data_IF_219919917982
#
_entry.id   IF_219919917982
#
_cell.length_a   1.000
_cell.length_b   1.000
_cell.length_c   1.000
_cell.angle_alpha   90.00
_cell.angle_beta   90.00
_cell.angle_gamma   90.00
#
_symmetry.space_group_name_H-M   'P 1'
#
loop_
_entity.id
_entity.type
_entity.pdbx_description
1 polymer ?
#
# COMPACT_ATOMS: atom_id res chain seq x y z
N UNK A 1 9.80 24.14 10.16
CA UNK A 1 10.31 24.83 9.08
C UNK A 1 10.70 23.91 8.14
N UNK A 2 9.81 23.56 6.91
CA UNK A 2 10.37 23.11 6.42
C UNK A 2 11.15 23.30 5.28
N UNK A 3 12.75 22.87 4.65
CA UNK A 3 13.59 23.95 3.85
C UNK A 3 13.21 24.10 2.77
N UNK A 4 13.00 25.44 2.22
CA UNK A 4 12.99 25.57 0.59
C UNK A 4 13.43 24.89 -0.48
N UNK A 5 12.75 23.96 -1.31
CA UNK A 5 13.38 23.42 -2.44
C UNK A 5 12.32 23.34 -3.64
N UNK A 6 13.69 23.03 -4.63
CA UNK A 6 13.02 23.05 -6.26
C UNK A 6 12.13 21.92 -6.60
N UNK A 7 13.40 21.09 -5.90
CA UNK A 7 13.24 19.39 -6.40
C UNK A 7 14.06 18.49 -5.66
N UNK A 8 14.33 17.20 -5.84
CA UNK A 8 14.77 16.43 -4.80
C UNK A 8 16.26 16.48 -4.56
N UNK A 9 16.90 17.58 -5.71
CA UNK A 9 18.29 17.99 -5.09
C UNK A 9 18.51 18.90 -4.10
N UNK A 10 17.20 19.75 -3.95
CA UNK A 10 17.24 20.44 -3.08
C UNK A 10 17.35 19.95 -1.39
N UNK A 11 17.36 18.73 -1.08
CA UNK A 11 16.85 17.91 -0.12
C UNK A 11 17.99 18.03 0.87
N UNK A 12 17.79 18.38 2.38
CA UNK A 12 18.93 18.85 2.84
C UNK A 12 19.00 17.18 3.87
N UNK A 13 19.89 16.95 3.97
CA UNK A 13 19.99 15.71 4.73
C UNK A 13 20.41 16.56 6.67
N UNK A 14 19.37 15.69 7.25
CA UNK A 14 19.34 16.32 8.90
C UNK A 14 19.94 15.09 9.52
N UNK A 15 19.45 14.32 9.40
CA UNK A 15 20.46 12.90 10.34
C UNK A 15 20.82 12.10 9.37
N UNK A 16 22.24 11.44 9.51
CA UNK A 16 22.45 10.16 9.18
C UNK A 16 23.16 9.31 9.99
N UNK A 17 22.21 8.00 10.15
CA UNK A 17 22.53 7.27 11.28
C UNK A 17 23.06 5.34 10.83
N UNK A 18 23.91 5.56 11.24
CA UNK A 18 24.70 4.29 10.90
C UNK A 18 25.50 4.19 9.99
N UNK A 19 26.06 2.72 9.72
CA UNK A 19 27.16 3.17 8.34
C UNK A 19 27.00 2.01 7.13
N UNK A 20 26.79 2.07 6.23
CA UNK A 20 26.42 1.22 5.06
C UNK A 20 27.05 0.33 5.26
N UNK A 21 26.77 -0.93 5.19
CA UNK A 21 28.11 -2.06 4.93
C UNK A 21 28.27 -2.29 3.54
N UNK A 22 29.56 -2.37 3.64
CA UNK A 22 30.23 -3.00 2.16
C UNK A 22 30.06 -4.00 2.11
N UNK A 23 29.96 -4.99 1.09
CA UNK A 23 29.65 -6.10 0.46
C UNK A 23 30.94 -6.63 -0.60
N UNK A 24 31.61 -7.58 -0.12
CA UNK A 24 32.84 -8.02 -0.86
C UNK A 24 32.07 -8.86 -2.48
N UNK A 25 30.99 -8.52 -2.68
CA UNK A 25 30.16 -9.22 -3.57
C UNK A 25 29.23 -8.14 -4.29
N UNK A 26 28.52 -8.57 -5.05
CA UNK A 26 27.61 -8.09 -5.96
C UNK A 26 26.16 -8.05 -5.06
N UNK A 27 25.28 -7.30 -4.44
CA UNK A 27 24.00 -8.04 -3.55
C UNK A 27 22.93 -7.88 -4.98
N UNK A 28 22.25 -9.04 -4.76
CA UNK A 28 21.51 -8.95 -5.53
C UNK A 28 19.63 -8.58 -5.27
N UNK A 29 18.89 -8.06 -5.96
CA UNK A 29 17.48 -7.36 -5.71
C UNK A 29 16.58 -8.54 -5.64
N UNK A 30 15.46 -7.70 -4.80
CA UNK A 30 14.69 -8.55 -4.05
C UNK A 30 13.76 -9.88 -5.16
N UNK A 31 13.66 -8.98 -6.48
CA UNK A 31 13.20 -9.76 -7.68
C UNK A 31 13.86 -10.84 -7.87
N UNK A 32 15.30 -10.40 -8.13
CA UNK A 32 15.86 -11.75 -8.52
C UNK A 32 16.71 -12.96 -8.01
N UNK A 33 16.55 -12.72 -6.34
CA UNK A 33 16.71 -13.26 -5.09
C UNK A 33 15.48 -14.91 -5.80
N UNK A 34 13.91 -13.72 -5.34
CA UNK A 34 13.04 -14.23 -6.04
C UNK A 34 12.70 -15.61 -6.56
N UNK A 35 12.90 -14.87 -8.07
CA UNK A 35 13.14 -15.58 -9.29
C UNK A 35 14.29 -16.94 -9.12
N UNK A 36 15.15 -16.47 -8.99
CA UNK A 36 16.32 -17.70 -8.52
C UNK A 36 15.72 -18.51 -7.54
N UNK A 37 14.97 -18.19 -6.84
CA UNK A 37 14.43 -19.29 -5.71
C UNK A 37 13.22 -20.06 -6.53
N UNK A 38 12.64 -19.47 -7.44
CA UNK A 38 11.22 -20.05 -8.44
C UNK A 38 10.34 -19.64 -7.28
N UNK A 39 10.42 -18.61 -6.40
CA UNK A 39 9.21 -18.22 -5.85
C UNK A 39 8.63 -16.88 -5.36
N UNK A 40 9.16 -16.45 -7.15
CA UNK A 40 8.53 -15.04 -7.56
C UNK A 40 8.42 -15.62 -9.34
N UNK A 41 7.06 -14.94 -9.91
CA UNK A 41 6.69 -15.92 -11.33
C UNK A 41 6.01 -14.08 -12.01
N UNK A 42 7.10 -13.50 -12.53
CA UNK A 42 6.40 -12.18 -13.55
C UNK A 42 5.92 -12.64 -14.82
N UNK A 43 7.01 -14.10 -15.56
CA UNK A 43 6.38 -14.64 -16.68
C UNK A 43 4.74 -14.61 -16.74
N UNK A 44 4.55 -15.68 -15.99
CA UNK A 44 2.78 -16.37 -15.46
C UNK A 44 1.90 -14.95 -15.00
N UNK A 45 2.43 -13.91 -14.57
CA UNK A 45 1.47 -13.17 -13.70
C UNK A 45 1.15 -12.29 -15.22
N UNK A 46 2.61 -11.78 -16.12
CA UNK A 46 2.12 -11.20 -17.50
C UNK A 46 0.88 -11.94 -18.63
N UNK A 47 1.13 -13.23 -18.46
CA UNK A 47 0.28 -14.03 -19.11
C UNK A 47 -1.50 -13.88 -18.88
N UNK A 48 -1.36 -13.65 -17.48
CA UNK A 48 -2.81 -13.83 -16.76
C UNK A 48 -3.23 -12.38 -16.40
N UNK A 49 -2.61 -11.24 -15.86
CA UNK A 49 -2.86 -10.61 -15.92
C UNK A 49 -2.25 -8.87 -16.07
N UNK A 50 -1.17 -8.96 -16.83
CA UNK A 50 -0.27 -7.99 -17.19
C UNK A 50 1.28 -7.65 -16.60
N UNK A 51 1.68 -6.88 -17.15
CA UNK A 51 3.19 -6.36 -16.62
C UNK A 51 2.50 -5.32 -15.45
N UNK A 52 3.62 -5.69 -14.19
CA UNK A 52 3.99 -5.19 -12.82
C UNK A 52 3.33 -6.04 -11.92
N UNK A 53 2.25 -7.67 -12.33
CA UNK A 53 1.70 -7.99 -11.02
C UNK A 53 3.41 -9.04 -10.98
N UNK A 54 3.09 -10.05 -9.87
CA UNK A 54 4.06 -11.21 -9.82
C UNK A 54 2.67 -12.57 -9.05
N UNK A 55 3.39 -13.63 -9.56
CA UNK A 55 3.07 -14.19 -8.68
C UNK A 55 3.69 -15.22 -7.56
N UNK A 56 3.53 -15.05 -6.37
CA UNK A 56 4.45 -15.31 -5.14
C UNK A 56 3.96 -16.72 -4.82
N UNK A 57 5.09 -17.64 -4.78
CA UNK A 57 4.49 -18.96 -4.47
C UNK A 57 5.64 -19.20 -3.54
N UNK A 58 4.75 -20.95 -3.11
CA UNK A 58 5.52 -22.17 -2.03
C UNK A 58 5.89 -20.79 -0.59
N UNK A 59 7.14 -21.07 -0.23
CA UNK A 59 7.64 -21.01 0.91
C UNK A 59 7.64 -18.97 1.05
N UNK A 60 7.50 -18.47 0.16
CA UNK A 60 7.47 -16.69 0.08
C UNK A 60 5.63 -16.66 0.83
N UNK A 61 5.62 -17.62 -0.49
CA UNK A 61 3.89 -17.19 0.19
C UNK A 61 3.69 -17.34 1.45
N UNK A 62 3.88 -18.04 2.06
CA UNK A 62 3.46 -18.87 3.49
C UNK A 62 4.45 -17.46 4.50
N UNK A 63 5.08 -17.17 4.04
CA UNK A 63 6.34 -16.07 4.67
C UNK A 63 5.32 -14.60 5.01
N UNK A 64 4.71 -14.35 3.13
CA UNK A 64 3.93 -12.99 3.37
C UNK A 64 2.78 -13.28 4.20
N UNK A 65 1.80 -14.14 4.07
CA UNK A 65 1.22 -14.15 5.12
C UNK A 65 1.11 -14.24 6.54
N UNK A 66 2.36 -14.92 6.98
CA UNK A 66 3.06 -15.29 8.32
C UNK A 66 2.86 -13.51 8.48
N UNK A 67 3.98 -12.76 8.22
CA UNK A 67 4.17 -11.49 8.26
C UNK A 67 3.09 -10.75 8.40
N UNK A 68 2.46 -10.59 7.79
CA UNK A 68 0.77 -9.83 7.81
C UNK A 68 -0.07 -10.30 9.07
N UNK A 69 0.29 -11.91 9.54
CA UNK A 69 -0.59 -11.96 10.80
C UNK A 69 0.49 -11.63 11.96
N UNK A 70 1.66 -11.80 12.33
CA UNK A 70 2.49 -11.14 12.91
C UNK A 70 2.56 -9.95 13.02
N UNK A 71 2.59 -8.68 11.93
CA UNK A 71 2.27 -7.40 11.93
C UNK A 71 0.49 -7.03 12.49
N UNK A 72 -0.30 -7.87 12.41
CA UNK A 72 -2.02 -7.39 13.00
C UNK A 72 -2.01 -8.32 14.48
N UNK A 73 -1.35 -8.83 14.57
CA UNK A 73 -1.40 -9.65 16.05
C UNK A 73 -0.10 -8.62 17.03
N UNK A 74 0.49 -8.09 16.85
CA UNK A 74 1.34 -7.46 17.46
C UNK A 74 0.47 -5.84 17.69
N UNK A 75 -0.10 -5.78 16.59
CA UNK A 75 -0.92 -4.18 16.81
C UNK A 75 -1.83 -4.31 17.75
N UNK A 76 -2.70 -5.44 17.83
CA UNK A 76 -4.26 -5.84 18.31
C UNK A 76 -3.86 -6.29 19.67
N UNK A 77 -2.83 -7.13 19.91
CA UNK A 77 -2.37 -7.47 20.96
C UNK A 77 -1.47 -6.79 21.95
N UNK A 78 -0.35 -6.12 22.01
CA UNK A 78 0.62 -5.30 22.49
C UNK A 78 0.23 -4.05 22.23
N UNK A 79 -0.08 -3.18 20.97
CA UNK A 79 -0.20 -1.75 21.05
C UNK A 79 -1.60 -1.36 21.22
N UNK A 80 -2.91 -1.85 21.52
CA UNK A 80 -3.86 -1.96 21.71
C UNK A 80 -5.07 -0.75 20.75
N UNK A 81 -4.16 -1.53 19.41
CA UNK A 81 -5.22 -1.52 18.37
C UNK A 81 -6.52 -2.33 18.18
N UNK A 82 -7.46 -2.18 17.71
CA UNK A 82 -9.03 -2.45 17.10
C UNK A 82 -8.54 -2.85 15.90
N UNK A 83 -8.52 -4.05 15.56
CA UNK A 83 -8.49 -4.98 13.90
C UNK A 83 -10.17 -4.81 13.32
N UNK A 84 -9.94 -4.09 11.97
CA UNK A 84 -11.15 -3.87 11.26
C UNK A 84 -10.69 -4.71 10.07
N UNK A 85 -11.64 -5.57 9.50
CA UNK A 85 -11.81 -6.03 7.84
C UNK A 85 -13.10 -5.00 7.19
N UNK A 86 -12.95 -4.03 6.32
CA UNK A 86 -13.25 -3.63 5.74
C UNK A 86 -13.44 -3.46 4.40
N UNK A 87 -14.62 -3.18 3.44
CA UNK A 87 -15.06 -3.26 2.10
C UNK A 87 -13.60 -2.68 1.43
N UNK A 88 -13.58 -3.94 0.34
CA UNK A 88 -12.51 -3.06 -0.70
C UNK A 88 -12.90 -2.04 -1.56
N UNK A 89 -13.92 -1.58 -1.84
CA UNK A 89 -14.72 -0.86 -2.67
C UNK A 89 -15.28 0.64 -2.08
N UNK A 90 -14.69 1.81 -2.16
CA UNK A 90 -14.68 2.86 -1.90
C UNK A 90 -15.65 3.43 -2.76
N UNK A 91 -16.62 4.38 -2.27
CA UNK A 91 -17.39 5.62 -3.19
C UNK A 91 -16.59 6.79 -3.25
N UNK A 92 -16.93 7.35 -4.70
CA UNK A 92 -16.70 8.55 -5.28
C UNK A 92 -16.00 10.18 -4.08
N UNK A 93 -17.16 9.99 -3.25
CA UNK A 93 -17.00 10.37 -1.54
C UNK A 93 -15.99 10.16 -0.66
N UNK A 94 -16.35 9.19 -0.09
CA UNK A 94 -15.26 8.72 0.61
C UNK A 94 -13.67 8.77 -0.05
N UNK A 95 -13.48 8.41 -1.10
CA UNK A 95 -11.94 8.64 -2.08
C UNK A 95 -11.66 10.39 -1.51
N UNK A 96 -12.69 11.16 -1.99
CA UNK A 96 -12.91 12.64 -2.18
C UNK A 96 -12.37 13.05 -0.45
N UNK A 97 -13.14 12.85 0.57
CA UNK A 97 -12.45 12.56 2.07
C UNK A 97 -11.52 12.21 2.40
N UNK A 98 -10.52 11.83 1.67
CA UNK A 98 -8.89 11.15 2.07
C UNK A 98 -8.11 11.64 1.10
N UNK A 99 -8.63 13.13 0.06
CA UNK A 99 -8.07 13.41 -0.99
C UNK A 99 -7.00 12.50 -2.06
N UNK A 100 -7.62 11.40 -1.99
CA UNK A 100 -7.18 10.80 -3.34
C UNK A 100 -7.90 11.36 -4.76
N UNK A 101 -9.15 11.42 -4.38
CA UNK A 101 -9.73 12.06 -5.81
C UNK A 101 -9.74 13.71 -5.65
N UNK A 102 -9.82 14.77 -6.37
CA UNK A 102 -8.70 14.46 -7.47
C UNK A 102 -7.89 14.09 -8.47
N UNK A 103 -7.19 14.48 -7.15
CA UNK A 103 -5.35 14.30 -7.39
C UNK A 103 -5.42 13.66 -8.23
N UNK A 104 -5.16 12.12 -7.71
CA UNK A 104 -5.15 10.83 -7.96
C UNK A 104 -5.84 10.03 -8.87
N UNK A 105 -6.82 10.24 -9.58
CA UNK A 105 -7.61 9.39 -10.17
C UNK A 105 -7.09 8.82 -11.09
N UNK A 106 -6.21 8.82 -11.87
CA UNK A 106 -5.61 8.26 -12.85
C UNK A 106 -4.92 6.89 -12.21
N UNK A 107 -4.56 6.94 -11.26
CA UNK A 107 -3.78 5.69 -10.61
C UNK A 107 -4.61 5.16 -9.49
N UNK A 108 -5.85 5.29 -9.58
CA UNK A 108 -7.21 4.15 -8.96
C UNK A 108 -7.63 3.41 -9.99
N UNK A 109 -8.03 2.22 -9.63
CA UNK A 109 -8.93 1.36 -10.53
C UNK A 109 -10.36 1.79 -10.03
N UNK A 110 -11.02 2.42 -11.16
CA UNK A 110 -12.62 2.33 -11.04
C UNK A 110 -13.36 1.44 -11.56
N UNK A 111 -14.63 1.17 -10.99
CA UNK A 111 -15.40 0.02 -11.35
C UNK A 111 -16.29 1.03 -11.81
N UNK A 112 -16.67 0.04 -12.84
CA UNK A 112 -18.09 0.45 -13.66
C UNK A 112 -18.95 -0.73 -13.38
N UNK A 113 -19.99 -0.60 -12.24
CA UNK A 113 -21.06 -1.70 -12.55
C UNK A 113 -22.32 -1.91 -13.01
N UNK A 114 -22.26 -0.33 -13.51
CA UNK A 114 -23.83 -0.26 -14.23
C UNK A 114 -23.64 1.09 -14.54
N UNK A 115 -23.76 1.65 -15.74
CA UNK A 115 -23.89 3.31 -16.26
C UNK A 115 -25.02 4.22 -15.37
N UNK A 116 -26.21 3.65 -14.56
CA UNK A 116 -26.74 4.24 -13.52
C UNK A 116 -26.30 4.25 -12.20
N UNK A 117 -25.22 3.56 -11.83
CA UNK A 117 -24.68 3.34 -10.65
C UNK A 117 -23.43 4.07 -10.49
N UNK A 118 -23.55 5.36 -9.35
CA UNK A 118 -22.32 5.90 -8.90
C UNK A 118 -21.09 4.87 -8.99
N UNK A 119 -19.99 5.71 -9.49
CA UNK A 119 -18.81 5.43 -9.12
C UNK A 119 -18.12 4.86 -8.07
N UNK A 120 -17.06 3.75 -8.29
CA UNK A 120 -16.72 2.88 -7.42
C UNK A 120 -15.19 2.73 -7.40
N UNK A 121 -14.68 2.40 -6.48
CA UNK A 121 -13.08 2.28 -6.73
C UNK A 121 -12.85 0.44 -5.69
N UNK A 122 -11.61 0.86 -6.30
CA UNK A 122 -10.72 0.23 -5.58
C UNK A 122 -9.98 0.42 -4.78
N UNK A 123 -9.99 -0.23 -3.26
CA UNK A 123 -9.21 1.08 -2.09
C UNK A 123 -7.76 0.88 -2.50
N UNK A 124 -7.01 1.81 -2.49
CA UNK A 124 -5.94 2.06 -2.93
C UNK A 124 -4.74 1.97 -1.42
N UNK A 125 -5.74 2.36 -0.12
CA UNK A 125 -5.07 1.82 0.70
C UNK A 125 -6.66 1.56 1.84
N UNK A 126 -6.31 0.42 3.11
CA UNK A 126 -7.53 0.72 3.69
C UNK A 126 -7.59 1.60 4.29
N UNK A 127 -6.60 3.21 4.85
CA UNK A 127 -6.89 4.16 5.16
C UNK A 127 -7.94 5.06 4.75
N UNK A 128 -8.41 5.17 3.44
CA UNK A 128 -9.70 5.43 2.31
C UNK A 128 -10.89 5.06 3.49
N UNK A 129 -10.70 3.73 3.69
CA UNK A 129 -12.22 3.24 4.24
C UNK A 129 -12.31 3.93 5.60
N UNK A 130 -10.82 3.05 6.35
CA UNK A 130 -10.81 3.56 7.81
C UNK A 130 -11.30 5.00 8.98
N UNK A 131 -10.43 5.94 7.79
CA UNK A 131 -10.67 6.74 8.12
C UNK A 131 -12.37 7.44 8.19
N UNK A 132 -12.85 7.23 7.14
CA UNK A 132 -13.89 7.37 7.08
C UNK A 132 -15.20 6.68 7.66
N UNK A 133 -14.86 6.10 8.23
CA UNK A 133 -15.99 5.09 9.39
C UNK A 133 -16.09 6.44 10.29
N UNK A 134 -15.92 7.45 10.80
CA UNK A 134 -16.21 8.82 11.49
C UNK A 134 -16.53 9.80 10.70
N UNK A 135 -16.86 9.84 9.46
CA UNK A 135 -17.17 10.89 8.49
C UNK A 135 -18.75 11.47 9.05
N UNK A 136 -18.65 12.78 8.86
CA UNK A 136 -19.98 13.70 9.49
C UNK A 136 -20.78 13.17 10.68
N UNK A 137 -19.88 13.07 11.65
CA UNK A 137 -20.05 12.55 13.23
C UNK A 137 -19.15 13.32 14.42
N UNK A 138 -19.69 13.52 15.17
CA UNK A 138 -19.49 14.49 16.68
C UNK A 138 -18.80 13.47 17.20
N UNK A 139 -17.62 12.74 17.52
CA UNK A 139 -17.00 11.66 18.26
C UNK A 139 -17.18 12.31 19.58
N UNK A 140 -17.10 11.19 20.51
CA UNK A 140 -17.69 11.48 22.13
C UNK A 140 -15.90 11.32 22.45
N UNK A 141 -15.52 12.30 23.12
CA UNK A 141 -13.99 12.34 23.78
C UNK A 141 -13.92 11.06 24.30
N UNK A 142 -14.66 10.59 25.41
CA UNK A 142 -14.28 9.03 25.77
C UNK A 142 -14.02 8.08 24.88
N UNK A 143 -14.36 7.93 23.60
CA UNK A 143 -14.17 7.43 22.67
C UNK A 143 -12.61 7.25 21.62
N UNK A 144 -11.88 8.27 21.96
CA UNK A 144 -10.68 9.10 21.69
C UNK A 144 -8.95 8.43 22.77
N UNK A 145 -8.37 8.09 22.22
CA UNK A 145 -7.93 7.76 21.10
C UNK A 145 -8.40 6.29 20.07
N UNK A 146 -9.01 6.45 18.71
CA UNK A 146 -9.15 5.72 18.44
C UNK A 146 -8.55 5.34 17.81
N UNK A 147 -7.61 3.77 18.06
CA UNK A 147 -6.57 3.15 17.45
C UNK A 147 -7.08 2.11 16.21
N UNK A 148 -7.08 2.31 14.93
CA UNK A 148 -7.37 1.17 14.31
C UNK A 148 -6.66 0.40 13.36
N UNK A 149 -6.63 -0.92 12.92
CA UNK A 149 -5.96 -1.78 12.05
C UNK A 149 -6.37 -2.39 11.19
N UNK A 150 -5.96 -2.75 9.82
CA UNK A 150 -6.53 -3.29 9.23
C UNK A 150 -5.69 -4.46 7.96
N UNK A 151 -5.37 -5.30 7.17
CA UNK A 151 -4.73 -6.05 6.69
C UNK A 151 -5.86 -6.28 5.93
N UNK A 152 -5.23 -5.52 4.49
CA UNK A 152 -6.21 -5.53 3.32
C UNK A 152 -5.35 -5.77 1.69
N UNK A 153 -5.74 -6.24 0.53
CA UNK A 153 -5.16 -5.80 -0.44
C UNK A 153 -5.56 -4.22 -1.00
N UNK A 154 -4.13 -3.99 -1.38
CA UNK A 154 -4.40 -2.60 -1.72
C UNK A 154 -4.12 -2.55 -3.29
N UNK A 155 -4.46 -1.51 -4.20
CA UNK A 155 -4.87 -1.71 -5.58
C UNK A 155 -4.54 -0.29 -5.97
N UNK A 156 -3.14 -0.12 -6.77
CA UNK A 156 -2.68 1.31 -7.67
C UNK A 156 -2.46 0.89 -8.93
N UNK A 157 -2.86 1.48 -9.67
CA UNK A 157 -2.56 1.58 -11.14
C UNK A 157 -0.40 1.91 -11.70
N UNK A 158 -0.12 2.60 -10.50
CA UNK A 158 1.11 3.14 -10.68
C UNK A 158 0.97 3.89 -12.26
N UNK A 159 0.28 4.51 -12.74
CA UNK A 159 -0.04 5.12 -14.25
C UNK A 159 1.31 5.91 -14.14
N UNK A 160 2.11 6.33 -13.53
CA UNK A 160 3.21 7.58 -14.05
C UNK A 160 4.36 6.43 -13.62
N UNK A 161 5.34 7.14 -14.08
CA UNK A 161 6.86 6.11 -13.32
C UNK A 161 7.46 7.07 -12.15
N UNK A 162 6.23 7.24 -11.13
CA UNK A 162 6.77 7.11 -9.72
C UNK A 162 7.52 7.29 -9.27
N UNK A 163 8.24 5.74 -9.65
CA UNK A 163 9.24 5.07 -9.10
C UNK A 163 10.44 4.81 -9.86
N UNK A 164 11.66 4.86 -9.30
CA UNK A 164 13.22 4.50 -10.36
C UNK A 164 13.03 2.87 -10.24
N UNK A 165 12.13 2.19 -9.42
CA UNK A 165 11.58 0.60 -9.47
C UNK A 165 10.78 0.54 -10.29
N UNK A 166 10.67 0.03 -11.31
CA UNK A 166 9.47 -0.33 -12.98
C UNK A 166 9.14 -1.71 -12.13
N UNK A 167 10.11 -2.47 -11.35
CA UNK A 167 10.04 -4.30 -11.22
C UNK A 167 9.85 -4.67 -9.92
N UNK A 168 9.36 -3.52 -8.71
CA UNK A 168 8.20 -3.29 -7.47
C UNK A 168 7.36 -3.99 -7.69
N UNK A 169 6.75 -5.09 -6.59
CA UNK A 169 5.92 -6.16 -6.65
C UNK A 169 4.97 -4.89 -6.10
N UNK A 170 3.54 -4.81 -7.12
CA UNK A 170 2.49 -4.62 -7.05
C UNK A 170 1.27 -5.20 -6.08
#
# INVERSE_FOLDING_TARGET
>A
DVPPGKNENDNKEILKVGEIKNFNFKPKSHYEIGEKLNMLDFDLATKTTGSRFVFVKDKLASLERALSNFMIDTHTKINGYTEISPPLLATVETMFGTGQLPKFENDQFEIKLDEKEERKFLIPTAEVILTNMVKNQIINLNSLPMRIVASTPCFRKEAGSYGKDTKGMI
#
